data_IF_987326054050
#
_entry.id   IF_987326054050
#
_cell.length_a   1.000
_cell.length_b   1.000
_cell.length_c   1.000
_cell.angle_alpha   90.00
_cell.angle_beta   90.00
_cell.angle_gamma   90.00
#
_symmetry.space_group_name_H-M   'P 1'
#
loop_
_entity.id
_entity.type
_entity.pdbx_description
1 polymer ?
#
# COMPACT_ATOMS: atom_id res chain seq x y z
N UNK A 1 -57.54 -32.64 -48.66
CA UNK A 1 -58.65 -32.42 -47.32
C UNK A 1 -57.19 -32.92 -46.40
N UNK A 2 -57.15 -31.53 -45.63
CA UNK A 2 -56.13 -31.52 -44.38
C UNK A 2 -56.39 -33.12 -43.61
N UNK A 3 -55.82 -33.50 -42.79
CA UNK A 3 -55.71 -33.28 -41.36
C UNK A 3 -54.60 -33.81 -40.85
N UNK A 4 -54.14 -32.97 -39.95
CA UNK A 4 -52.90 -33.46 -38.84
C UNK A 4 -53.27 -33.99 -37.89
N UNK A 5 -52.55 -34.95 -37.29
CA UNK A 5 -52.26 -35.54 -35.87
C UNK A 5 -50.97 -35.79 -35.38
N UNK A 6 -50.09 -34.49 -35.24
CA UNK A 6 -49.26 -34.64 -33.68
C UNK A 6 -49.41 -34.87 -32.77
N UNK A 7 -48.92 -36.08 -32.40
CA UNK A 7 -49.47 -36.50 -31.37
C UNK A 7 -48.17 -35.97 -30.43
N UNK A 8 -48.85 -34.59 -29.36
CA UNK A 8 -47.95 -34.63 -28.27
C UNK A 8 -47.46 -35.24 -27.16
N UNK A 9 -46.13 -35.42 -27.36
CA UNK A 9 -45.75 -36.78 -26.00
C UNK A 9 -46.37 -35.75 -24.78
N UNK A 10 -46.98 -36.58 -24.14
CA UNK A 10 -46.99 -35.93 -22.08
C UNK A 10 -46.01 -35.54 -21.67
N UNK A 11 -46.11 -34.73 -20.70
CA UNK A 11 -45.33 -33.86 -19.16
C UNK A 11 -45.78 -35.29 -18.21
N UNK A 12 -44.97 -36.35 -17.81
CA UNK A 12 -44.80 -37.02 -16.72
C UNK A 12 -44.41 -36.59 -15.57
N UNK A 13 -44.78 -35.87 -14.50
CA UNK A 13 -43.72 -35.25 -13.88
C UNK A 13 -43.00 -36.16 -12.65
N UNK A 14 -41.96 -37.27 -13.18
CA UNK A 14 -41.39 -37.63 -12.20
C UNK A 14 -40.18 -38.43 -12.57
N UNK A 15 -40.01 -38.68 -13.53
CA UNK A 15 -38.27 -39.20 -14.20
C UNK A 15 -38.26 -38.13 -15.17
N UNK A 16 -36.75 -37.57 -15.10
CA UNK A 16 -36.35 -36.70 -16.01
C UNK A 16 -35.82 -37.61 -17.01
N UNK A 17 -35.90 -38.48 -18.28
CA UNK A 17 -35.73 -39.13 -19.42
C UNK A 17 -36.64 -38.55 -20.61
N UNK A 18 -35.57 -37.79 -21.60
CA UNK A 18 -35.69 -37.08 -22.90
C UNK A 18 -36.92 -38.03 -23.61
N UNK A 19 -37.65 -38.09 -24.15
CA UNK A 19 -38.66 -38.77 -25.06
C UNK A 19 -38.47 -38.50 -26.55
N UNK A 20 -38.02 -39.36 -27.18
CA UNK A 20 -38.27 -38.40 -28.79
C UNK A 20 -36.84 -38.18 -29.40
N UNK A 21 -36.43 -37.00 -30.11
CA UNK A 21 -34.92 -37.06 -30.99
C UNK A 21 -34.01 -36.91 -29.83
N UNK A 22 -34.18 -36.36 -28.80
CA UNK A 22 -33.20 -36.24 -27.61
C UNK A 22 -32.47 -37.52 -26.48
N UNK A 23 -33.12 -39.10 -27.20
CA UNK A 23 -33.20 -39.69 -26.12
C UNK A 23 -31.77 -40.08 -25.85
N UNK A 24 -30.56 -40.19 -26.90
CA UNK A 24 -29.05 -40.56 -27.15
C UNK A 24 -28.46 -38.88 -26.79
N UNK A 25 -28.86 -37.83 -26.12
CA UNK A 25 -28.50 -36.89 -26.02
C UNK A 25 -27.32 -36.82 -24.75
N UNK A 26 -26.19 -36.60 -24.53
CA UNK A 26 -25.51 -36.85 -23.58
C UNK A 26 -25.09 -35.75 -22.33
N UNK A 27 -26.57 -35.32 -21.87
CA UNK A 27 -26.25 -34.20 -20.52
C UNK A 27 -25.99 -35.15 -19.28
N UNK A 28 -25.88 -36.39 -19.04
CA UNK A 28 -25.16 -36.61 -18.14
C UNK A 28 -23.74 -37.49 -18.00
N UNK A 29 -22.78 -36.84 -18.49
CA UNK A 29 -21.28 -37.07 -18.61
C UNK A 29 -20.44 -37.19 -17.27
N UNK A 30 -19.89 -38.35 -16.83
CA UNK A 30 -18.71 -38.12 -15.98
C UNK A 30 -17.63 -38.00 -16.18
N UNK A 31 -17.05 -36.93 -15.53
CA UNK A 31 -15.67 -36.97 -15.87
C UNK A 31 -14.41 -37.27 -14.78
N UNK A 32 -13.71 -38.46 -15.01
CA UNK A 32 -12.69 -39.21 -14.13
C UNK A 32 -11.39 -37.87 -14.53
N UNK A 33 -10.63 -38.24 -13.13
CA UNK A 33 -9.61 -37.26 -12.86
C UNK A 33 -8.47 -38.48 -12.90
N UNK A 34 -7.48 -37.98 -13.32
CA UNK A 34 -5.93 -39.40 -13.19
C UNK A 34 -5.64 -39.69 -11.86
N UNK A 35 -6.38 -39.35 -10.88
CA UNK A 35 -6.32 -39.90 -9.52
C UNK A 35 -7.34 -40.98 -9.35
N UNK A 36 -7.99 -41.11 -10.14
CA UNK A 36 -9.38 -42.08 -9.99
C UNK A 36 -10.49 -41.34 -9.73
N UNK A 37 -10.91 -40.26 -9.09
CA UNK A 37 -12.09 -38.95 -8.82
C UNK A 37 -12.54 -39.35 -10.22
N UNK A 38 -14.26 -39.47 -10.14
CA UNK A 38 -15.54 -39.48 -10.84
C UNK A 38 -16.64 -38.31 -10.35
N UNK A 39 -16.45 -37.36 -11.31
CA UNK A 39 -17.24 -36.30 -11.27
C UNK A 39 -18.38 -36.05 -12.07
N UNK A 40 -19.80 -35.97 -11.30
CA UNK A 40 -20.81 -36.20 -12.41
C UNK A 40 -21.67 -35.17 -12.30
N UNK A 41 -21.86 -33.97 -13.10
CA UNK A 41 -22.28 -33.15 -12.75
C UNK A 41 -24.38 -33.14 -13.10
N UNK A 42 -24.50 -32.41 -11.75
CA UNK A 42 -26.13 -32.25 -11.23
C UNK A 42 -26.68 -31.48 -12.50
N UNK A 43 -27.95 -32.17 -13.29
CA UNK A 43 -28.37 -31.00 -13.86
C UNK A 43 -29.90 -30.68 -13.02
N UNK A 44 -29.86 -29.20 -13.06
CA UNK A 44 -30.77 -28.84 -12.05
C UNK A 44 -32.50 -28.86 -12.90
N UNK A 45 -32.76 -28.31 -13.90
CA UNK A 45 -33.68 -28.01 -14.93
C UNK A 45 -33.87 -28.51 -16.14
N UNK A 46 -34.56 -28.96 -16.47
CA UNK A 46 -34.70 -29.30 -18.17
C UNK A 46 -35.89 -29.29 -18.65
N UNK A 47 -35.99 -28.19 -19.69
CA UNK A 47 -37.03 -27.45 -20.68
C UNK A 47 -37.02 -27.57 -21.91
N UNK A 48 -38.71 -28.33 -22.43
CA UNK A 48 -38.55 -28.43 -24.19
C UNK A 48 -38.99 -27.04 -24.42
N UNK A 49 -38.35 -26.17 -25.35
CA UNK A 49 -38.58 -25.45 -25.68
C UNK A 49 -39.49 -24.88 -26.96
N UNK A 50 -40.29 -23.57 -27.62
CA UNK A 50 -41.23 -24.24 -28.47
C UNK A 50 -40.58 -24.04 -29.70
N UNK A 51 -39.16 -23.90 -29.94
CA UNK A 51 -38.75 -24.07 -30.87
C UNK A 51 -37.90 -25.82 -31.53
N UNK A 52 -38.63 -26.51 -30.85
CA UNK A 52 -38.16 -27.68 -30.96
C UNK A 52 -36.89 -28.17 -30.16
N UNK A 53 -36.28 -27.30 -29.36
CA UNK A 53 -34.90 -27.48 -28.93
C UNK A 53 -34.85 -27.95 -27.18
N UNK A 54 -34.11 -28.61 -26.75
CA UNK A 54 -34.23 -29.00 -25.42
C UNK A 54 -32.93 -28.21 -24.40
N UNK A 55 -33.21 -27.27 -23.16
CA UNK A 55 -32.81 -26.92 -22.90
C UNK A 55 -32.23 -27.55 -21.80
N UNK A 56 -31.18 -27.74 -20.80
CA UNK A 56 -30.88 -28.01 -19.75
C UNK A 56 -29.82 -27.58 -18.79
N UNK A 57 -30.44 -26.74 -17.57
CA UNK A 57 -29.60 -26.35 -16.85
C UNK A 57 -28.82 -27.18 -16.17
N UNK A 58 -27.96 -26.54 -15.85
CA UNK A 58 -27.05 -27.54 -15.16
C UNK A 58 -26.46 -26.30 -14.09
N UNK A 59 -25.64 -26.56 -12.79
CA UNK A 59 -25.16 -26.06 -12.06
C UNK A 59 -23.60 -25.55 -12.46
N UNK A 60 -23.42 -24.43 -12.58
CA UNK A 60 -22.06 -23.21 -13.42
C UNK A 60 -20.91 -23.79 -12.29
N UNK A 61 -21.17 -23.82 -11.28
CA UNK A 61 -19.60 -24.38 -10.84
C UNK A 61 -19.98 -25.15 -9.72
N UNK A 62 -19.28 -26.37 -9.34
CA UNK A 62 -19.42 -26.88 -7.87
C UNK A 62 -18.02 -27.07 -7.50
N UNK A 63 -17.77 -27.21 -6.18
CA UNK A 63 -16.29 -27.41 -5.52
C UNK A 63 -16.75 -28.61 -4.31
N UNK A 64 -16.00 -29.15 -4.64
CA UNK A 64 -16.23 -30.59 -3.85
C UNK A 64 -14.66 -31.22 -3.13
N UNK A 65 -15.40 -31.15 -1.78
CA UNK A 65 -13.35 -31.47 -0.85
C UNK A 65 -13.27 -32.96 -1.02
N UNK A 66 -12.77 -33.43 -1.58
CA UNK A 66 -11.75 -34.93 -1.63
C UNK A 66 -11.36 -35.36 -0.48
N UNK A 67 -10.71 -34.46 0.34
CA UNK A 67 -10.21 -34.78 1.83
C UNK A 67 -11.44 -35.83 2.52
N UNK A 68 -11.03 -36.84 3.26
CA UNK A 68 -11.93 -37.30 3.93
C UNK A 68 -11.74 -37.35 5.38
N UNK A 69 -12.17 -37.38 6.29
CA UNK A 69 -12.27 -37.75 7.53
C UNK A 69 -11.29 -38.13 8.01
N UNK A 70 -11.22 -39.54 7.38
CA UNK A 70 -9.93 -40.49 7.59
C UNK A 70 -8.42 -40.56 7.34
N UNK A 71 -8.09 -39.65 6.46
CA UNK A 71 -6.94 -38.93 5.82
C UNK A 71 -6.57 -38.26 7.01
N UNK A 72 -7.04 -37.56 8.11
CA UNK A 72 -6.46 -37.00 8.80
C UNK A 72 -5.85 -38.33 9.85
N UNK A 73 -6.34 -39.27 10.01
CA UNK A 73 -5.51 -40.03 10.89
C UNK A 73 -3.94 -40.85 9.76
N UNK A 74 -3.75 -40.61 8.86
CA UNK A 74 -2.87 -41.06 7.76
C UNK A 74 -2.16 -39.59 7.19
N UNK A 75 -2.48 -38.67 6.96
CA UNK A 75 -1.79 -37.47 6.73
C UNK A 75 -2.33 -35.93 7.24
N UNK A 76 -1.57 -36.08 8.53
CA UNK A 76 -2.82 -34.84 9.15
C UNK A 76 -2.23 -33.14 8.92
N UNK A 77 -1.21 -33.14 8.22
CA UNK A 77 -0.93 -31.95 7.42
C UNK A 77 -2.23 -31.41 6.81
N UNK A 78 -2.62 -32.03 6.07
CA UNK A 78 -3.40 -31.65 4.93
C UNK A 78 -5.24 -30.76 5.61
N UNK A 79 -4.86 -29.51 5.43
CA UNK A 79 -6.31 -28.59 5.76
C UNK A 79 -7.65 -29.12 5.23
N UNK A 80 -6.87 -29.32 3.70
CA UNK A 80 -8.47 -29.49 2.90
C UNK A 80 -7.50 -29.46 1.75
N UNK A 81 -8.40 -30.81 0.81
CA UNK A 81 -8.22 -31.22 -0.31
C UNK A 81 -9.60 -31.31 -1.45
N UNK A 82 -9.33 -30.22 -2.23
CA UNK A 82 -11.06 -30.17 -3.30
C UNK A 82 -10.60 -29.84 -4.52
N UNK A 83 -11.74 -30.31 -5.21
CA UNK A 83 -11.52 -30.49 -6.80
C UNK A 83 -12.74 -29.44 -7.30
N UNK A 84 -12.60 -28.81 -7.80
CA UNK A 84 -13.34 -27.79 -8.12
C UNK A 84 -13.63 -27.69 -10.18
N UNK A 85 -14.69 -27.45 -10.52
CA UNK A 85 -15.59 -27.31 -11.89
C UNK A 85 -15.96 -26.37 -12.34
N UNK A 86 -15.88 -25.84 -13.33
CA UNK A 86 -16.64 -24.22 -13.89
C UNK A 86 -17.18 -24.49 -15.25
N UNK A 87 -18.37 -24.40 -15.31
CA UNK A 87 -18.75 -24.57 -16.59
C UNK A 87 -18.62 -23.31 -17.55
N UNK A 88 -18.80 -22.91 -18.58
CA UNK A 88 -18.67 -21.46 -19.18
C UNK A 88 -19.91 -21.52 -19.76
N UNK A 89 -20.77 -22.33 -19.81
CA UNK A 89 -22.05 -22.20 -20.84
C UNK A 89 -23.08 -23.15 -19.97
N UNK A 90 -24.62 -22.84 -20.18
CA UNK A 90 -25.75 -23.57 -19.98
C UNK A 90 -25.44 -24.46 -21.40
N UNK A 91 -26.52 -25.88 -21.29
CA UNK A 91 -26.67 -26.61 -22.16
C UNK A 91 -27.63 -26.22 -23.03
N UNK A 92 -28.02 -26.55 -24.46
CA UNK A 92 -28.68 -25.68 -25.51
C UNK A 92 -28.65 -26.87 -26.55
N UNK A 93 -29.36 -27.67 -26.97
CA UNK A 93 -29.61 -28.45 -27.72
C UNK A 93 -30.60 -28.43 -28.67
N UNK A 94 -30.75 -28.90 -29.73
CA UNK A 94 -31.44 -28.72 -30.79
C UNK A 94 -31.64 -29.70 -31.67
N UNK A 95 -32.51 -30.27 -32.43
CA UNK A 95 -32.75 -31.33 -32.93
C UNK A 95 -31.24 -32.05 -34.33
N UNK A 96 -30.63 -30.43 -34.69
CA UNK A 96 -29.43 -30.76 -35.51
C UNK A 96 -28.12 -31.26 -34.92
N UNK A 97 -28.36 -30.40 -33.29
CA UNK A 97 -27.00 -30.70 -32.69
C UNK A 97 -27.45 -32.14 -31.36
N UNK A 98 -28.11 -32.93 -30.82
CA UNK A 98 -28.47 -33.73 -30.48
C UNK A 98 -27.60 -34.51 -30.25
N UNK A 99 -26.77 -35.20 -30.78
CA UNK A 99 -25.61 -35.64 -30.67
C UNK A 99 -24.23 -34.91 -30.15
N UNK A 100 -24.20 -33.93 -30.21
CA UNK A 100 -23.06 -32.66 -30.06
C UNK A 100 -22.52 -32.81 -28.33
N UNK A 101 -21.57 -33.27 -27.54
CA UNK A 101 -21.01 -33.39 -26.31
C UNK A 101 -20.42 -31.90 -26.24
N UNK A 102 -20.91 -32.16 -25.01
CA UNK A 102 -20.45 -30.77 -24.49
C UNK A 102 -18.87 -30.43 -24.25
N UNK A 103 -18.49 -29.01 -24.34
CA UNK A 103 -17.03 -28.62 -23.87
C UNK A 103 -16.72 -29.16 -22.48
N UNK A 104 -15.41 -29.38 -22.53
CA UNK A 104 -14.77 -30.15 -20.90
C UNK A 104 -14.77 -28.98 -20.45
N UNK A 105 -15.10 -28.84 -19.43
CA UNK A 105 -14.95 -27.83 -17.88
C UNK A 105 -14.21 -27.74 -17.58
N UNK A 106 -13.29 -26.45 -16.90
CA UNK A 106 -11.99 -25.92 -16.65
C UNK A 106 -12.43 -26.51 -15.42
N UNK A 107 -11.33 -27.35 -14.75
CA UNK A 107 -10.98 -28.05 -14.07
C UNK A 107 -10.15 -28.72 -13.13
N UNK A 108 -10.24 -28.04 -11.99
CA UNK A 108 -9.16 -27.46 -10.63
C UNK A 108 -8.79 -28.62 -9.64
N UNK A 109 -7.42 -29.13 -9.30
CA UNK A 109 -7.37 -29.50 -7.94
C UNK A 109 -6.44 -28.95 -7.06
N UNK A 110 -6.89 -28.59 -6.28
CA UNK A 110 -6.18 -28.25 -5.39
C UNK A 110 -6.33 -28.63 -3.39
N UNK A 111 -4.86 -28.86 -3.23
CA UNK A 111 -4.60 -28.91 -1.88
C UNK A 111 -3.92 -27.46 -0.87
N UNK A 112 -4.53 -27.78 0.14
CA UNK A 112 -4.13 -26.53 1.30
C UNK A 112 -3.54 -27.29 2.52
N UNK A 113 -2.28 -26.92 2.60
CA UNK A 113 -1.44 -28.08 4.33
C UNK A 113 -0.88 -26.88 4.86
N UNK A 114 -0.58 -27.24 5.97
CA UNK A 114 0.17 -26.87 6.61
C UNK A 114 1.67 -26.71 6.61
N UNK A 115 2.61 -25.40 6.68
CA UNK A 115 4.13 -25.99 6.24
C UNK A 115 4.68 -24.71 6.85
N UNK A 116 6.26 -24.95 7.08
CA UNK A 116 7.23 -24.04 7.11
C UNK A 116 7.71 -23.03 6.15
N UNK A 117 8.10 -22.14 5.98
CA UNK A 117 8.22 -20.97 4.70
C UNK A 117 9.45 -20.71 5.47
N UNK A 118 10.49 -20.84 4.41
CA UNK A 118 11.86 -20.22 4.81
C UNK A 118 11.97 -19.04 4.10
N UNK A 119 12.50 -17.88 4.76
CA UNK A 119 12.12 -16.65 3.55
C UNK A 119 13.95 -16.35 3.33
N UNK A 120 14.52 -15.88 2.07
CA UNK A 120 15.60 -15.43 2.10
C UNK A 120 15.47 -13.99 3.15
N UNK A 121 17.40 -13.28 3.22
CA UNK A 121 17.75 -12.21 3.61
C UNK A 121 16.82 -11.04 3.09
N UNK A 122 15.24 -10.55 3.30
CA UNK A 122 15.03 -9.34 2.74
C UNK A 122 15.22 -8.64 2.84
N UNK A 123 16.39 -7.24 2.07
CA UNK A 123 16.97 -6.12 2.20
C UNK A 123 15.67 -5.11 2.45
N UNK A 124 14.55 -4.76 2.83
CA UNK A 124 13.55 -4.27 2.93
C UNK A 124 13.80 -2.62 2.65
N UNK A 125 13.12 -2.25 1.54
CA UNK A 125 12.87 -0.75 1.49
C UNK A 125 11.91 -0.93 1.74
N UNK A 126 11.85 0.38 2.80
CA UNK A 126 10.21 0.35 3.99
C UNK A 126 8.87 0.83 3.09
N UNK A 127 8.57 0.66 1.68
CA UNK A 127 7.31 0.65 1.18
C UNK A 127 7.17 -1.21 0.21
N UNK A 128 7.90 -1.93 0.28
CA UNK A 128 8.01 -2.91 -0.06
C UNK A 128 8.63 -4.37 0.81
N UNK A 129 7.91 -4.55 1.87
CA UNK A 129 8.38 -5.70 2.32
C UNK A 129 8.07 -6.90 1.68
N UNK A 130 8.31 -7.14 0.42
CA UNK A 130 8.50 -8.76 0.17
C UNK A 130 9.48 -9.58 -0.05
N UNK A 131 9.08 -9.85 1.26
CA UNK A 131 10.56 -11.43 1.90
C UNK A 131 10.33 -12.67 0.70
N UNK A 132 11.37 -12.35 -0.15
CA UNK A 132 11.34 -13.58 -0.95
C UNK A 132 11.14 -14.78 -0.49
N UNK A 133 10.40 -15.69 -0.75
CA UNK A 133 10.12 -16.78 -0.44
C UNK A 133 10.98 -17.80 -0.91
N UNK A 134 12.27 -18.47 -0.11
CA UNK A 134 13.67 -19.47 -0.48
C UNK A 134 13.26 -21.18 -0.52
N UNK A 135 12.63 -21.62 0.53
CA UNK A 135 12.06 -22.94 1.21
C UNK A 135 10.84 -22.98 1.67
N UNK A 136 10.19 -23.98 1.45
CA UNK A 136 8.77 -24.59 2.13
C UNK A 136 9.04 -26.48 2.19
N UNK A 137 9.02 -26.56 3.22
CA UNK A 137 8.64 -27.74 4.19
C UNK A 137 7.26 -28.00 4.57
N UNK A 138 6.57 -29.23 4.10
CA UNK A 138 5.05 -29.54 4.72
C UNK A 138 5.07 -29.84 6.23
N UNK A 139 4.72 -29.30 6.80
CA UNK A 139 5.17 -29.69 8.61
C UNK A 139 3.38 -30.59 9.15
N UNK A 140 3.82 -32.22 9.20
CA UNK A 140 2.71 -32.85 9.75
C UNK A 140 2.88 -32.67 11.10
N UNK A 141 1.26 -32.77 11.31
CA UNK A 141 0.90 -32.98 12.74
C UNK A 141 1.49 -34.75 13.42
N UNK A 142 1.93 -34.53 14.55
CA UNK A 142 2.45 -35.68 15.50
C UNK A 142 1.02 -36.49 15.46
N UNK A 143 0.81 -37.65 15.21
CA UNK A 143 -0.43 -38.85 15.70
C UNK A 143 -1.24 -38.16 15.93
N UNK A 144 -2.49 -38.25 14.98
CA UNK A 144 -4.00 -37.29 15.80
C UNK A 144 -4.09 -38.55 17.26
N UNK A 145 -3.83 -39.42 17.61
CA UNK A 145 -4.29 -40.14 18.90
C UNK A 145 -3.58 -39.15 19.99
N UNK A 146 -2.19 -38.74 19.88
CA UNK A 146 -1.49 -37.91 20.95
C UNK A 146 -2.18 -36.88 21.09
N UNK A 147 -2.65 -36.02 19.69
CA UNK A 147 -3.07 -34.89 19.63
C UNK A 147 -4.52 -34.59 20.89
N UNK A 148 -5.43 -35.64 20.31
CA UNK A 148 -6.84 -36.45 21.69
C UNK A 148 -6.20 -36.49 23.32
N UNK A 149 -5.22 -36.51 23.31
CA UNK A 149 -4.56 -36.99 24.85
C UNK A 149 -3.81 -36.69 25.37
N UNK A 150 -3.07 -35.38 24.26
CA UNK A 150 -2.04 -34.41 25.22
C UNK A 150 -1.96 -32.86 24.10
N UNK A 151 -2.93 -32.36 24.71
CA UNK A 151 -2.77 -30.93 24.53
C UNK A 151 -1.44 -30.13 25.10
N UNK A 152 -1.28 -29.42 23.43
CA UNK A 152 -1.59 -29.01 22.67
C UNK A 152 -1.30 -30.15 21.32
N UNK A 153 -1.67 -30.06 20.23
CA UNK A 153 -1.03 -30.78 19.05
C UNK A 153 0.37 -30.34 18.70
N UNK A 154 1.07 -31.40 18.63
CA UNK A 154 2.41 -30.83 18.28
C UNK A 154 2.96 -31.18 16.84
N UNK A 155 3.41 -29.73 16.25
CA UNK A 155 3.86 -29.83 14.94
C UNK A 155 5.43 -29.62 14.43
N UNK A 156 5.97 -31.01 13.57
CA UNK A 156 7.23 -30.97 13.60
C UNK A 156 7.51 -31.46 11.70
N UNK A 157 8.61 -30.87 11.10
CA UNK A 157 8.95 -31.89 10.04
C UNK A 157 9.06 -33.06 10.50
N UNK A 158 8.80 -33.60 9.12
CA UNK A 158 8.45 -35.30 9.29
C UNK A 158 10.44 -35.96 9.69
N UNK A 159 10.02 -36.99 10.04
CA UNK A 159 11.32 -37.50 11.00
C UNK A 159 12.70 -37.38 10.07
N UNK A 160 13.13 -36.97 10.03
CA UNK A 160 14.96 -37.38 8.95
C UNK A 160 14.89 -35.88 8.37
N UNK A 161 13.93 -35.51 8.35
CA UNK A 161 13.78 -34.17 7.23
C UNK A 161 14.48 -32.94 7.97
N UNK A 162 15.56 -32.39 7.48
CA UNK A 162 16.63 -30.69 7.79
C UNK A 162 15.56 -29.63 8.34
N UNK A 163 16.15 -29.21 9.50
CA UNK A 163 15.30 -28.52 10.23
C UNK A 163 15.51 -27.13 9.39
N UNK A 164 14.55 -26.12 9.00
CA UNK A 164 14.92 -24.75 9.06
C UNK A 164 15.22 -23.85 9.96
N UNK A 165 14.50 -24.59 11.18
CA UNK A 165 14.88 -23.56 12.54
C UNK A 165 15.46 -24.36 13.34
N UNK A 166 16.02 -23.88 14.27
CA UNK A 166 17.00 -24.69 15.74
C UNK A 166 15.91 -25.26 16.18
N UNK A 167 14.58 -24.43 16.29
CA UNK A 167 13.74 -25.58 17.23
C UNK A 167 12.19 -25.38 16.35
N UNK A 168 12.11 -26.53 15.14
CA UNK A 168 11.45 -26.06 14.40
C UNK A 168 10.28 -27.23 14.89
N UNK A 169 9.95 -27.11 16.42
CA UNK A 169 8.58 -27.88 17.12
C UNK A 169 7.56 -26.96 17.36
N UNK A 170 6.33 -26.90 16.63
CA UNK A 170 5.27 -25.94 16.71
C UNK A 170 3.82 -26.67 17.70
N UNK A 171 3.50 -25.82 18.31
CA UNK A 171 1.93 -26.25 19.20
C UNK A 171 0.85 -25.12 18.53
N UNK A 172 0.02 -26.36 18.33
CA UNK A 172 -1.62 -26.09 18.03
C UNK A 172 -2.29 -26.28 19.11
N UNK A 173 -3.51 -25.88 19.09
CA UNK A 173 -4.94 -26.09 20.33
C UNK A 173 -5.79 -27.07 19.29
N UNK A 174 -5.85 -28.40 19.88
CA UNK A 174 -6.90 -29.51 19.25
C UNK A 174 -8.00 -28.51 18.58
N UNK A 175 -8.85 -27.67 19.32
CA UNK A 175 -10.18 -26.62 19.01
C UNK A 175 -9.94 -26.08 17.74
N UNK A 176 -8.63 -25.30 18.08
CA UNK A 176 -8.12 -24.83 16.87
C UNK A 176 -7.93 -25.16 15.28
N UNK A 177 -7.28 -26.67 15.22
CA UNK A 177 -7.10 -27.36 14.26
C UNK A 177 -8.45 -27.38 13.96
N UNK A 178 -9.16 -28.36 14.44
CA UNK A 178 -10.35 -28.62 14.02
C UNK A 178 -10.97 -27.57 13.96
N UNK A 179 -11.55 -26.71 13.98
CA UNK A 179 -12.54 -25.23 13.84
C UNK A 179 -11.98 -24.97 12.55
N UNK A 180 -10.56 -24.49 12.01
CA UNK A 180 -9.65 -24.50 11.18
C UNK A 180 -10.18 -25.26 9.70
N UNK A 181 -10.21 -26.58 10.02
CA UNK A 181 -10.39 -27.55 9.12
C UNK A 181 -12.09 -27.85 8.53
N UNK A 182 -12.87 -27.54 9.92
CA UNK A 182 -14.66 -27.05 9.29
C UNK A 182 -14.59 -26.06 8.50
N UNK A 183 -14.20 -25.21 8.91
CA UNK A 183 -14.46 -23.92 8.20
C UNK A 183 -13.64 -24.07 6.97
N UNK A 184 -12.52 -24.62 6.86
CA UNK A 184 -11.86 -24.61 5.08
C UNK A 184 -13.12 -25.90 4.64
N UNK A 185 -13.41 -26.71 5.04
CA UNK A 185 -14.23 -27.94 4.03
C UNK A 185 -15.57 -27.11 3.61
N UNK A 186 -16.02 -26.55 4.85
CA UNK A 186 -17.34 -25.59 4.42
C UNK A 186 -17.11 -24.56 3.61
N UNK A 187 -15.76 -23.85 3.45
CA UNK A 187 -15.80 -22.83 2.22
C UNK A 187 -15.83 -23.37 1.05
N UNK A 188 -15.18 -24.78 0.83
CA UNK A 188 -14.72 -25.43 -0.23
C UNK A 188 -15.69 -26.77 -1.06
N UNK A 189 -16.64 -26.74 0.40
CA UNK A 189 -17.35 -27.68 0.04
C UNK A 189 -18.48 -26.90 -0.74
N UNK A 190 -19.06 -26.66 -1.79
CA UNK A 190 -20.18 -25.60 -1.92
C UNK A 190 -20.37 -25.56 -3.89
N UNK A 191 -21.82 -25.37 -3.98
CA UNK A 191 -21.82 -25.27 -5.52
C UNK A 191 -22.39 -23.81 -5.87
N UNK A 192 -22.22 -23.40 -6.61
CA UNK A 192 -23.32 -21.70 -7.06
C UNK A 192 -24.41 -22.44 -7.59
N UNK A 193 -25.83 -22.68 -6.54
CA UNK A 193 -27.23 -22.74 -7.54
C UNK A 193 -27.39 -21.51 -8.02
N UNK A 194 -27.75 -21.61 -9.37
CA UNK A 194 -29.21 -20.25 -10.08
C UNK A 194 -30.00 -20.21 -9.15
N UNK A 195 -30.45 -19.68 -7.87
CA UNK A 195 -31.12 -19.30 -7.40
C UNK A 195 -31.75 -18.12 -7.92
N UNK A 196 -33.00 -17.59 -8.00
CA UNK A 196 -33.20 -16.56 -8.25
C UNK A 196 -33.27 -15.08 -7.65
N UNK A 197 -31.71 -14.63 -7.65
CA UNK A 197 -31.40 -13.47 -6.79
C UNK A 197 -31.62 -13.62 -5.17
N UNK A 198 -31.69 -14.23 -4.62
CA UNK A 198 -31.70 -14.58 -2.66
C UNK A 198 -30.25 -14.80 -2.35
N UNK A 199 -29.52 -13.90 -2.50
CA UNK A 199 -27.96 -14.20 -1.82
C UNK A 199 -28.47 -14.30 -0.24
N UNK A 200 -28.05 -15.83 -0.04
CA UNK A 200 -27.97 -16.52 1.10
C UNK A 200 -27.06 -15.50 2.22
N UNK A 201 -27.55 -15.06 3.55
CA UNK A 201 -26.65 -14.29 4.36
C UNK A 201 -25.32 -14.99 4.75
N UNK A 202 -24.10 -15.03 4.84
CA UNK A 202 -22.95 -15.90 4.54
C UNK A 202 -22.19 -15.82 3.94
N UNK A 203 -20.47 -15.73 3.96
CA UNK A 203 -19.22 -16.17 3.14
C UNK A 203 -19.83 -16.82 1.94
N UNK A 204 -20.68 -16.26 0.80
CA UNK A 204 -20.55 -16.93 -0.45
C UNK A 204 -19.31 -17.66 -1.38
N UNK A 205 -18.28 -18.54 -0.31
CA UNK A 205 -17.33 -18.36 -1.25
C UNK A 205 -17.26 -19.28 -2.62
N UNK A 206 -18.42 -20.31 -2.91
CA UNK A 206 -18.99 -20.16 -4.37
C UNK A 206 -18.94 -19.42 -5.11
N UNK A 207 -19.56 -17.92 -5.19
CA UNK A 207 -19.11 -16.72 -5.72
C UNK A 207 -17.88 -16.34 -6.37
N UNK A 208 -17.39 -16.56 -5.14
CA UNK A 208 -15.67 -16.02 -5.35
C UNK A 208 -14.64 -16.75 -5.79
N UNK A 209 -14.95 -18.17 -5.85
CA UNK A 209 -14.55 -18.96 -6.60
C UNK A 209 -14.83 -19.55 -8.13
N UNK A 210 -15.59 -18.91 -8.21
CA UNK A 210 -16.78 -18.92 -9.60
C UNK A 210 -15.86 -17.92 -10.22
N UNK A 211 -15.90 -16.92 -9.57
CA UNK A 211 -15.29 -15.46 -10.40
C UNK A 211 -14.08 -15.18 -10.63
N UNK A 212 -13.10 -16.44 -9.46
CA UNK A 212 -12.15 -16.37 -9.93
C UNK A 212 -11.50 -16.71 -11.30
N UNK A 213 -10.63 -15.72 -11.70
CA UNK A 213 -9.57 -16.52 -13.21
C UNK A 213 -8.93 -17.44 -13.34
N UNK A 214 -7.92 -17.26 -12.14
CA UNK A 214 -6.96 -18.03 -11.83
C UNK A 214 -6.96 -18.55 -10.32
N UNK A 215 -7.85 -19.99 -10.03
CA UNK A 215 -7.88 -20.10 -9.08
C UNK A 215 -6.81 -20.62 -7.94
N UNK A 216 -5.87 -21.10 -8.77
CA UNK A 216 -4.15 -21.53 -8.09
C UNK A 216 -3.61 -20.26 -7.33
N UNK A 217 -3.85 -19.01 -7.70
CA UNK A 217 -3.24 -17.53 -7.73
C UNK A 217 -4.00 -16.95 -6.51
N UNK A 218 -5.89 -17.16 -7.04
CA UNK A 218 -6.36 -17.06 -5.57
C UNK A 218 -6.42 -17.57 -4.54
N UNK A 219 -6.29 -18.98 -4.30
CA UNK A 219 -5.85 -20.04 -2.79
C UNK A 219 -4.27 -19.51 -2.68
N UNK A 220 -3.31 -19.44 -3.34
CA UNK A 220 -1.95 -19.18 -2.64
C UNK A 220 -1.89 -17.97 -2.49
N UNK A 221 -2.83 -16.66 -2.61
CA UNK A 221 -2.99 -15.66 -2.26
C UNK A 221 -3.58 -15.34 -0.77
N UNK A 222 -4.55 -16.44 -0.64
CA UNK A 222 -5.53 -16.83 0.38
C UNK A 222 -4.16 -17.54 1.88
N UNK A 223 -3.92 -18.58 1.26
CA UNK A 223 -2.82 -18.84 1.81
C UNK A 223 -1.91 -17.84 2.93
N UNK A 224 -1.17 -17.20 1.72
CA UNK A 224 -0.88 -16.08 2.00
C UNK A 224 -1.07 -15.23 2.91
N UNK A 225 -2.33 -15.01 3.21
CA UNK A 225 -3.06 -14.07 4.04
C UNK A 225 -3.29 -14.39 5.38
N UNK A 226 -3.47 -15.63 5.03
CA UNK A 226 -3.73 -16.72 5.99
C UNK A 226 -2.13 -16.86 7.33
N UNK A 227 -1.07 -16.91 6.58
CA UNK A 227 0.21 -17.00 6.76
C UNK A 227 0.11 -15.78 7.61
N UNK A 228 0.05 -14.74 6.62
CA UNK A 228 0.53 -13.16 7.52
C UNK A 228 -0.10 -13.37 8.61
N UNK A 229 -1.84 -13.60 9.09
CA UNK A 229 -2.44 -13.33 10.01
C UNK A 229 -1.92 -14.46 11.33
N UNK A 230 -1.81 -15.22 10.94
CA UNK A 230 -1.06 -16.62 12.00
C UNK A 230 -0.11 -15.78 12.54
N UNK A 231 0.99 -15.22 11.41
CA UNK A 231 2.11 -14.14 12.21
C UNK A 231 2.06 -13.04 12.75
N UNK A 232 0.63 -12.54 12.94
CA UNK A 232 0.68 -10.92 13.01
C UNK A 232 -0.40 -10.99 14.24
N UNK A 233 -1.00 -12.63 14.80
CA UNK A 233 -1.19 -12.71 16.03
C UNK A 233 -0.78 -12.03 17.51
N UNK A 234 -1.25 -11.54 18.06
CA UNK A 234 -1.11 -11.34 19.58
C UNK A 234 -0.92 -12.69 20.59
N UNK A 235 -0.73 -13.87 19.85
CA UNK A 235 -0.21 -15.11 20.19
C UNK A 235 0.78 -15.97 19.53
N UNK A 236 0.99 -15.23 18.66
CA UNK A 236 2.58 -15.43 17.77
C UNK A 236 3.70 -15.10 18.76
N UNK A 237 4.68 -16.68 18.43
CA UNK A 237 6.12 -16.38 18.63
C UNK A 237 6.97 -15.52 18.37
N UNK A 238 7.52 -14.54 18.95
CA UNK A 238 8.06 -13.31 18.03
C UNK A 238 9.73 -13.69 18.04
N UNK A 239 9.84 -13.91 16.91
CA UNK A 239 11.39 -14.28 16.48
C UNK A 239 12.42 -13.01 16.75
N UNK A 240 13.02 -12.29 17.68
CA UNK A 240 14.02 -11.45 17.74
C UNK A 240 14.71 -11.61 17.07
N UNK A 241 14.81 -10.44 15.98
CA UNK A 241 15.98 -10.23 15.00
C UNK A 241 16.33 -8.91 14.49
N UNK A 242 17.17 -8.60 13.82
CA UNK A 242 18.02 -7.53 13.46
C UNK A 242 17.36 -6.78 12.59
N UNK A 243 16.70 -5.76 12.39
CA UNK A 243 16.38 -5.34 11.30
C UNK A 243 17.27 -4.26 10.79
N UNK A 244 18.16 -4.49 10.47
CA UNK A 244 18.72 -3.09 9.80
C UNK A 244 18.47 -2.59 8.62
N UNK A 245 18.33 -1.16 8.60
CA UNK A 245 17.90 0.30 8.08
C UNK A 245 18.53 1.52 7.10
N UNK A 246 18.68 1.52 6.37
CA UNK A 246 19.67 2.16 5.75
C UNK A 246 19.30 3.25 6.02
N UNK A 247 19.89 4.09 6.92
CA UNK A 247 19.47 5.95 7.23
C UNK A 247 20.95 6.88 6.40
N UNK A 248 20.54 7.82 6.26
CA UNK A 248 21.56 8.41 5.47
C UNK A 248 21.87 9.68 6.56
N UNK A 249 23.05 9.74 6.80
CA UNK A 249 23.73 10.41 8.22
C UNK A 249 24.57 11.11 6.95
N UNK A 250 24.01 12.26 7.85
CA UNK A 250 25.02 13.74 7.09
C UNK A 250 25.94 14.21 8.32
N UNK A 251 26.97 13.80 7.86
CA UNK A 251 28.33 14.27 8.67
C UNK A 251 28.46 15.99 8.21
N UNK A 252 27.99 16.77 8.89
CA UNK A 252 28.04 18.37 8.79
C UNK A 252 29.76 18.62 8.92
N UNK A 253 30.45 18.96 8.39
CA UNK A 253 32.16 19.82 8.24
C UNK A 253 32.36 20.81 9.15
N UNK A 254 31.74 21.34 10.51
CA UNK A 254 31.80 22.23 11.29
C UNK A 254 33.20 23.17 10.81
N UNK A 255 34.38 22.68 10.35
CA UNK A 255 35.92 23.56 10.31
C UNK A 255 35.21 24.77 9.26
N UNK A 256 34.24 24.54 8.16
CA UNK A 256 34.29 25.02 6.94
C UNK A 256 33.69 26.21 7.35
N UNK A 257 32.49 26.22 8.41
CA UNK A 257 31.58 27.59 9.10
C UNK A 257 32.19 28.10 9.99
N UNK A 258 33.38 28.01 10.17
CA UNK A 258 34.69 28.92 10.83
C UNK A 258 34.94 30.29 10.55
N UNK A 259 34.78 30.06 8.99
CA UNK A 259 35.58 30.92 8.43
C UNK A 259 34.87 32.07 8.03
N UNK A 260 33.63 31.25 7.35
CA UNK A 260 32.43 32.41 7.01
C UNK A 260 31.82 33.25 8.51
N UNK A 261 32.26 32.54 9.35
CA UNK A 261 31.72 32.96 11.12
C UNK A 261 32.56 34.25 11.45
N UNK A 262 33.93 34.18 11.16
CA UNK A 262 35.45 35.12 11.02
C UNK A 262 34.88 36.33 10.15
N UNK A 263 34.63 36.18 9.09
CA UNK A 263 34.47 36.59 8.05
C UNK A 263 33.03 38.14 8.56
N UNK A 264 32.04 37.28 9.13
CA UNK A 264 31.23 38.19 9.33
C UNK A 264 31.10 39.02 10.65
N UNK A 265 32.21 38.40 11.81
CA UNK A 265 32.64 38.98 12.93
C UNK A 265 33.39 40.61 12.25
N UNK A 266 34.60 39.98 11.66
CA UNK A 266 35.41 41.16 11.04
C UNK A 266 34.61 42.47 9.73
N UNK A 267 33.52 41.87 9.03
CA UNK A 267 32.68 42.90 8.73
C UNK A 267 32.18 44.25 9.83
N UNK A 268 31.52 43.09 10.62
CA UNK A 268 30.59 44.24 12.09
C UNK A 268 32.01 45.22 12.62
N UNK A 269 32.93 44.37 12.99
CA UNK A 269 33.94 45.25 13.56
C UNK A 269 34.66 46.04 12.84
N UNK A 270 34.90 46.10 11.28
CA UNK A 270 34.87 46.97 10.26
C UNK A 270 33.81 48.13 10.47
N UNK A 271 32.58 47.67 10.41
CA UNK A 271 31.43 48.67 9.81
C UNK A 271 31.32 49.62 11.16
N UNK A 272 31.89 49.25 12.57
CA UNK A 272 31.73 49.91 14.23
C UNK A 272 32.92 50.55 13.98
N UNK A 273 34.08 50.58 13.66
CA UNK A 273 35.43 51.31 13.53
C UNK A 273 34.80 52.72 12.18
N UNK A 274 34.30 52.49 11.37
CA UNK A 274 34.12 53.63 10.42
C UNK A 274 32.78 54.25 10.33
N UNK A 275 31.86 53.55 11.29
CA UNK A 275 30.76 54.60 11.70
C UNK A 275 31.24 55.25 13.10
N UNK A 276 32.08 54.51 13.68
CA UNK A 276 32.98 56.01 15.23
C UNK A 276 33.36 57.17 14.25
N UNK A 277 34.19 56.93 13.17
CA UNK A 277 35.52 57.65 12.45
C UNK A 277 34.50 58.42 11.78
N UNK A 278 33.78 57.73 10.70
CA UNK A 278 32.54 59.11 10.04
C UNK A 278 31.71 60.20 11.17
N UNK A 279 31.75 59.60 12.09
CA UNK A 279 31.13 60.05 13.64
C UNK A 279 32.53 61.26 14.16
N UNK A 280 33.19 60.91 14.12
CA UNK A 280 34.75 61.65 14.71
C UNK A 280 35.14 63.14 13.89
N UNK A 281 34.49 62.80 12.94
CA UNK A 281 35.11 63.74 11.84
C UNK A 281 34.03 64.38 10.80
N UNK A 282 32.85 65.03 11.30
CA UNK A 282 31.75 65.97 10.46
C UNK A 282 33.05 66.29 9.29
N UNK A 283 33.77 66.28 8.41
CA UNK A 283 34.95 67.31 7.14
C UNK A 283 33.42 67.84 6.73
N UNK A 284 33.21 68.65 7.20
CA UNK A 284 32.06 69.85 6.53
C UNK A 284 32.29 70.11 5.26
N UNK A 285 32.90 69.66 4.31
CA UNK A 285 33.93 70.48 3.41
C UNK A 285 32.88 70.63 1.93
N UNK A 286 31.86 69.62 1.97
CA UNK A 286 31.11 68.96 0.85
C UNK A 286 29.71 70.17 0.76
N UNK A 287 29.58 70.56 1.67
CA UNK A 287 27.76 71.88 1.30
C UNK A 287 28.17 73.20 1.98
N UNK A 288 29.42 74.24 2.30
CA UNK A 288 29.47 75.43 2.86
C UNK A 288 29.37 76.51 1.42
N UNK A 289 28.34 77.03 1.56
CA UNK A 289 28.36 78.37 0.20
C UNK A 289 28.82 79.54 1.04
N UNK A 290 29.97 79.16 1.94
CA UNK A 290 30.71 80.43 3.04
C UNK A 290 31.62 81.06 2.15
N UNK A 291 32.91 80.21 1.09
CA UNK A 291 33.44 80.82 -0.02
C UNK A 291 32.84 81.98 -0.83
N UNK A 292 31.33 81.45 -1.44
CA UNK A 292 30.89 82.77 -2.03
C UNK A 292 30.02 83.57 -1.32
N UNK A 293 29.58 83.92 -0.09
CA UNK A 293 29.37 85.03 0.91
C UNK A 293 30.77 86.00 1.33
N UNK A 294 31.80 85.16 1.70
CA UNK A 294 33.33 86.16 1.70
C UNK A 294 33.86 86.33 0.53
N UNK A 295 33.78 86.39 -0.77
CA UNK A 295 34.05 86.63 -1.84
C UNK A 295 33.33 87.83 -2.22
N UNK A 296 32.40 87.93 -1.63
CA UNK A 296 31.22 89.56 -2.31
C UNK A 296 31.41 90.50 -1.10
N UNK A 297 32.15 90.35 -0.12
CA UNK A 297 32.72 91.02 0.94
C UNK A 297 33.96 92.17 0.58
N UNK A 298 33.98 93.40 -0.50
CA UNK A 298 34.62 94.40 -1.49
C UNK A 298 35.18 95.27 0.25
N UNK A 299 36.05 94.79 1.04
CA UNK A 299 36.40 95.44 1.90
C UNK A 299 37.61 96.57 1.25
N UNK A 300 37.51 98.17 1.56
CA UNK A 300 38.45 98.99 1.10
C UNK A 300 39.74 98.90 1.23
N UNK A 301 40.86 99.14 0.57
CA UNK A 301 42.68 98.74 1.03
C UNK A 301 43.26 99.50 1.82
N UNK A 302 42.81 99.48 3.21
CA UNK A 302 43.96 100.04 4.15
C UNK A 302 43.91 99.16 5.13
N UNK A 303 43.74 97.81 5.51
CA UNK A 303 44.05 97.59 6.54
C UNK A 303 44.41 95.32 5.91
N UNK A 304 45.25 95.14 5.00
CA UNK A 304 45.87 93.79 4.43
C UNK A 304 45.31 93.03 5.82
N UNK A 305 44.30 91.92 6.19
CA UNK A 305 44.14 90.85 7.04
C UNK A 305 45.00 89.90 6.21
N UNK A 306 45.67 89.34 7.00
CA UNK A 306 46.69 87.74 6.87
C UNK A 306 45.05 86.58 7.08
N UNK A 307 44.63 86.55 5.83
CA UNK A 307 43.67 84.94 5.79
C UNK A 307 44.15 83.80 6.27
N UNK A 308 44.53 83.57 7.30
CA UNK A 308 44.76 82.20 7.73
C UNK A 308 44.28 82.48 8.88
N UNK A 309 43.42 82.23 9.66
CA UNK A 309 43.28 81.46 10.82
C UNK A 309 41.73 80.40 10.81
N UNK A 310 41.98 79.70 11.99
CA UNK A 310 40.74 78.34 12.15
C UNK A 310 39.79 79.34 12.24
N UNK A 311 38.55 79.07 11.11
CA UNK A 311 37.29 79.17 10.92
C UNK A 311 36.88 78.96 12.78
N UNK A 312 37.44 78.26 13.72
CA UNK A 312 36.90 78.08 14.83
C UNK A 312 36.84 78.71 15.87
N UNK A 313 37.86 79.89 15.83
CA UNK A 313 38.23 81.35 16.43
C UNK A 313 37.26 82.48 16.12
N UNK A 314 36.93 82.44 14.61
CA UNK A 314 36.03 83.15 14.56
C UNK A 314 34.23 83.62 15.15
N UNK A 315 33.79 82.14 15.34
CA UNK A 315 32.59 82.39 15.98
C UNK A 315 32.55 82.25 17.55
N UNK A 316 33.94 82.18 18.09
CA UNK A 316 34.14 82.99 19.48
C UNK A 316 34.24 84.24 19.55
N UNK A 317 34.48 85.11 18.65
CA UNK A 317 35.20 86.00 18.29
C UNK A 317 33.62 87.40 18.02
N UNK A 318 32.62 86.58 17.56
CA UNK A 318 31.55 86.83 17.02
C UNK A 318 30.56 87.22 18.29
N UNK A 319 30.58 86.89 19.25
CA UNK A 319 29.66 86.57 20.61
C UNK A 319 30.59 87.59 21.63
N UNK A 320 31.30 88.18 21.28
CA UNK A 320 31.75 89.24 21.96
C UNK A 320 31.42 90.92 21.51
N UNK A 321 31.83 90.97 20.06
CA UNK A 321 31.05 92.50 19.68
C UNK A 321 29.43 93.22 19.86
N UNK A 322 29.28 93.55 21.53
CA UNK A 322 28.09 93.66 21.39
C UNK A 322 27.34 95.18 20.57
N UNK A 323 27.43 95.38 19.34
CA UNK A 323 26.46 96.51 18.50
C UNK A 323 25.04 97.46 19.28
N UNK A 324 25.30 98.33 19.09
CA UNK A 324 24.49 99.36 19.74
C UNK A 324 24.23 100.23 18.44
N UNK A 325 22.91 100.29 18.53
CA UNK A 325 22.00 101.47 17.50
C UNK A 325 22.06 102.57 18.08
N UNK A 326 22.81 103.36 17.66
CA UNK A 326 23.50 104.98 17.78
C UNK A 326 22.33 105.84 16.58
N UNK A 327 21.58 106.92 16.51
CA UNK A 327 20.88 107.67 15.80
C UNK A 327 21.26 108.94 15.76
N UNK A 328 22.27 109.28 14.58
CA UNK A 328 22.75 109.89 14.34
C UNK A 328 21.86 111.02 13.29
N UNK A 329 21.16 112.21 13.14
CA UNK A 329 20.62 113.14 12.21
C UNK A 329 20.18 112.45 11.30
N UNK A 330 19.10 111.21 11.65
CA UNK A 330 18.34 110.60 11.14
C UNK A 330 18.54 109.45 10.30
N UNK A 331 19.87 108.89 10.17
CA UNK A 331 20.14 107.70 10.08
C UNK A 331 20.84 106.94 11.37
N UNK A 332 20.38 105.78 11.53
CA UNK A 332 20.74 104.65 12.19
C UNK A 332 21.95 103.88 11.85
N UNK A 333 23.10 104.28 12.95
CA UNK A 333 24.49 104.18 12.52
C UNK A 333 24.81 102.89 13.55
N UNK A 334 25.26 101.78 13.15
CA UNK A 334 25.90 100.53 14.16
C UNK A 334 27.34 100.96 14.62
N UNK A 335 27.45 101.04 15.87
CA UNK A 335 28.67 101.40 16.37
C UNK A 335 28.69 100.16 17.25
N UNK A 336 30.17 100.01 17.71
CA UNK A 336 30.70 98.84 18.28
C UNK A 336 30.96 99.88 19.55
N UNK A 337 30.83 98.80 20.77
CA UNK A 337 31.37 99.25 22.62
C UNK A 337 31.84 99.05 22.73
N UNK A 338 33.76 99.39 22.88
CA UNK A 338 34.59 99.10 23.83
C UNK A 338 33.90 98.14 24.91
#
# INVERSE_FOLDING_TARGET
>A
MQTNRREFLVLDSSRTHPRGPFLSTPFNCSYSFPDGFVFTPFITNMVLQSNNGLYAARQPFSSITTSSSENIVSNPSILVSFFSAKFSRDLTYTVSNASAVDMIPTMTNCTVFLCEKQYNESRGIIHRNTAQLFRIQPLPVWTMTACIQREPCLVAPAHGAKQFSTNSTYSIEYDTLSNLWSLMNMLFNTSLTQTDGMLQPGIQSSSFLFSSDNLTQSIDSMATSMTDHIRSSDKSSAVRGWAYRVETYIHVRWPWVILPGIAVILSILLFIAMARETRGHPVLWKSSVLPLLLGQLRVSPDHDFSIMRPLGKLNDDSQKIKVILEEDRGNLLFTERE
#
